data_IF_679059209479
#
_entry.id   IF_679059209479
#
_cell.length_a   1.000
_cell.length_b   1.000
_cell.length_c   1.000
_cell.angle_alpha   90.00
_cell.angle_beta   90.00
_cell.angle_gamma   90.00
#
_symmetry.space_group_name_H-M   'P 1'
#
loop_
_entity.id
_entity.type
_entity.pdbx_description
1 polymer ?
#
# COMPACT_ATOMS: atom_id res chain seq x y z
N UNK A 1 -4.12 9.49 4.39
CA UNK A 1 -5.08 8.83 3.82
C UNK A 1 -5.30 7.28 3.25
N UNK A 2 -4.62 6.58 3.47
CA UNK A 2 -4.48 4.91 3.31
C UNK A 2 -5.45 4.36 4.31
N UNK A 3 -5.62 5.04 6.01
CA UNK A 3 -6.89 4.53 6.48
C UNK A 3 -8.52 5.05 6.50
N UNK A 4 -8.21 6.38 5.63
CA UNK A 4 -9.46 6.38 5.07
C UNK A 4 -10.27 5.86 4.34
N UNK A 5 -9.21 5.19 2.93
CA UNK A 5 -9.97 4.53 2.04
C UNK A 5 -10.22 3.14 2.59
N UNK A 6 -9.36 2.37 3.61
CA UNK A 6 -9.56 1.20 3.90
C UNK A 6 -11.22 1.17 4.77
N UNK A 7 -11.42 2.24 5.75
CA UNK A 7 -12.32 2.44 6.41
C UNK A 7 -13.96 2.35 5.64
N UNK A 8 -13.55 3.74 4.41
CA UNK A 8 -14.98 3.76 3.62
C UNK A 8 -15.13 2.29 3.04
N UNK A 9 -14.22 1.56 2.86
CA UNK A 9 -14.78 0.42 2.02
C UNK A 9 -14.29 -0.95 2.86
N UNK A 10 -14.88 -0.69 4.29
CA UNK A 10 -15.50 -1.61 5.44
C UNK A 10 -14.19 -2.84 5.49
N UNK A 11 -12.90 -2.40 4.83
CA UNK A 11 -12.07 -3.65 4.91
C UNK A 11 -11.21 -4.10 5.95
N UNK A 12 -11.59 -5.04 6.74
CA UNK A 12 -9.97 -5.43 7.18
C UNK A 12 -8.66 -6.24 6.70
N UNK A 13 -7.58 -4.62 6.73
CA UNK A 13 -6.85 -4.81 6.18
C UNK A 13 -5.47 -5.21 6.97
N UNK A 14 -4.42 -5.63 7.03
CA UNK A 14 -3.41 -5.91 7.91
C UNK A 14 -2.60 -4.60 7.52
N UNK A 15 -2.30 -3.43 8.27
CA UNK A 15 -1.61 -2.95 8.11
C UNK A 15 -0.20 -2.41 8.76
N UNK A 16 1.03 -3.09 8.20
CA UNK A 16 2.39 -2.95 8.78
C UNK A 16 2.78 -1.72 7.95
N UNK A 17 3.57 -1.19 9.26
CA UNK A 17 4.32 0.55 9.20
C UNK A 17 5.74 -0.11 9.53
N UNK A 18 6.65 -0.65 8.16
CA UNK A 18 7.83 -1.35 8.16
C UNK A 18 8.82 0.40 7.61
N UNK A 19 9.66 0.41 9.36
CA UNK A 19 10.90 1.36 8.70
C UNK A 19 12.26 0.67 9.05
N UNK A 20 12.16 -0.12 8.76
CA UNK A 20 13.64 -0.73 9.13
C UNK A 20 13.86 -0.95 6.86
N UNK A 21 15.05 -0.44 6.96
CA UNK A 21 15.92 -0.45 5.34
C UNK A 21 15.98 -1.89 5.06
N UNK A 22 16.27 -2.62 6.00
CA UNK A 22 16.48 -4.29 5.75
C UNK A 22 14.89 -4.79 5.05
N UNK A 23 14.22 -5.07 5.91
CA UNK A 23 12.89 -5.42 5.55
C UNK A 23 12.04 -4.29 4.10
N UNK A 24 12.73 -3.22 3.95
CA UNK A 24 12.24 -2.20 3.03
C UNK A 24 12.97 -3.14 1.52
N UNK A 25 14.32 -3.49 1.37
CA UNK A 25 14.91 -3.82 0.59
C UNK A 25 14.56 -5.73 0.24
N UNK A 26 13.55 -6.20 1.15
CA UNK A 26 13.49 -7.43 1.42
C UNK A 26 11.72 -6.90 0.18
N UNK A 27 12.01 -6.20 0.42
CA UNK A 27 9.80 -5.99 -0.47
C UNK A 27 11.21 -5.93 -2.23
N UNK A 28 11.67 -5.52 -2.45
CA UNK A 28 12.24 -5.10 -3.73
C UNK A 28 11.92 -3.29 -4.01
N UNK A 29 11.76 -3.23 -2.70
CA UNK A 29 11.59 -1.39 -2.70
C UNK A 29 12.72 -0.70 -2.54
N UNK A 30 13.54 -0.08 -3.25
CA UNK A 30 14.24 1.13 -3.87
C UNK A 30 14.26 2.32 -3.27
N UNK A 31 12.93 3.01 -3.75
CA UNK A 31 12.74 4.33 -3.10
C UNK A 31 11.55 4.41 -2.37
N UNK A 32 11.85 4.83 -0.95
CA UNK A 32 10.30 5.02 -0.40
C UNK A 32 10.19 6.80 -0.33
N UNK A 33 8.96 7.03 -0.31
CA UNK A 33 7.54 6.44 0.22
C UNK A 33 7.11 4.92 -0.83
N UNK A 34 6.90 4.06 -0.36
CA UNK A 34 6.25 2.53 -1.37
C UNK A 34 4.76 2.26 -0.41
N UNK A 35 4.00 2.08 -1.27
CA UNK A 35 2.53 1.18 -0.93
C UNK A 35 2.52 -0.51 -1.72
N UNK A 36 2.31 -1.23 -0.88
CA UNK A 36 2.38 -2.80 -0.65
C UNK A 36 0.82 -3.59 -0.44
N UNK A 37 0.54 -3.56 -2.12
CA UNK A 37 -0.98 -4.45 -0.99
C UNK A 37 -1.18 -5.78 -1.63
N UNK A 38 -1.56 -6.87 -0.86
CA UNK A 38 -1.18 -8.40 -0.94
C UNK A 38 -0.21 -8.89 -1.41
N UNK A 39 1.01 -8.13 -0.91
CA UNK A 39 2.79 -8.78 -1.23
C UNK A 39 2.82 -7.90 -2.50
N UNK A 40 1.99 -7.11 -3.46
CA UNK A 40 2.28 -6.52 -4.70
C UNK A 40 2.82 -4.94 -4.65
N UNK A 41 3.75 -5.00 -4.77
CA UNK A 41 4.31 -3.40 -4.95
C UNK A 41 3.75 -2.54 -5.72
N UNK A 42 2.68 -1.62 -5.36
CA UNK A 42 1.95 -1.08 -6.26
C UNK A 42 2.55 0.50 -6.54
N UNK A 43 3.16 0.72 -6.07
CA UNK A 43 4.16 2.27 -5.71
C UNK A 43 5.33 2.01 -4.92
N UNK A 44 6.57 2.72 -5.91
CA UNK A 44 7.69 3.12 -4.99
C UNK A 44 8.26 4.23 -5.50
N UNK A 45 8.10 5.03 -5.03
CA UNK A 45 9.34 6.30 -4.71
C UNK A 45 8.66 7.72 -5.37
N UNK A 46 6.98 7.38 -4.67
CA UNK A 46 6.23 8.64 -5.35
C UNK A 46 5.15 8.86 -3.75
N UNK A 47 4.87 9.28 -3.93
CA UNK A 47 3.39 9.64 -2.85
C UNK A 47 2.40 9.29 -3.53
N UNK A 48 1.48 8.40 -3.52
CA UNK A 48 0.17 8.47 -4.42
C UNK A 48 -1.32 8.72 -3.60
N UNK A 49 -1.66 9.38 -4.87
CA UNK A 49 -2.92 10.07 -4.65
C UNK A 49 -4.05 9.12 -4.00
N UNK A 50 -5.25 10.17 -3.22
CA UNK A 50 -6.30 9.25 -2.80
C UNK A 50 -6.95 8.20 -3.23
N UNK A 51 -7.30 8.88 -4.94
CA UNK A 51 -7.64 8.05 -5.69
C UNK A 51 -7.20 6.80 -6.27
N UNK A 52 -5.50 7.02 -6.67
CA UNK A 52 -4.83 5.54 -7.29
C UNK A 52 -5.26 4.73 -5.83
N UNK A 53 -5.25 5.51 -4.36
CA UNK A 53 -5.42 4.38 -3.13
C UNK A 53 -6.70 3.67 -3.49
N UNK A 54 -7.44 4.39 -3.79
CA UNK A 54 -8.75 3.83 -3.43
C UNK A 54 -9.00 2.62 -4.39
N UNK A 55 -8.64 3.28 -5.36
CA UNK A 55 -8.36 2.21 -7.27
C UNK A 55 -7.81 0.96 -6.97
N UNK A 56 -6.67 0.72 -6.34
CA UNK A 56 -5.69 -0.56 -6.06
C UNK A 56 -6.17 -0.79 -4.71
N UNK A 57 -7.01 -0.54 -3.96
CA UNK A 57 -7.49 -1.75 -2.68
C UNK A 57 -9.17 -2.08 -3.81
N UNK A 58 -9.85 -1.09 -4.70
CA UNK A 58 -10.67 -2.02 -5.31
C UNK A 58 -10.68 -3.04 -5.91
N UNK A 59 -9.37 -2.72 -6.80
CA UNK A 59 -9.18 -3.61 -7.71
C UNK A 59 -8.30 -4.95 -6.48
N UNK A 60 -7.93 -5.15 -5.51
CA UNK A 60 -7.22 -6.23 -5.06
C UNK A 60 -9.10 -7.00 -4.04
N UNK A 61 -10.04 -6.06 -3.86
CA UNK A 61 -11.41 -6.58 -3.13
C UNK A 61 -12.15 -7.76 -4.55
N UNK A 62 -12.33 -6.94 -5.67
CA UNK A 62 -12.20 -8.23 -6.84
C UNK A 62 -12.12 -9.49 -7.41
N UNK A 63 -10.64 -9.41 -6.61
CA UNK A 63 -9.87 -10.88 -6.76
C UNK A 63 -9.96 -11.66 -5.87
#
# INVERSE_FOLDING_TARGET
MLFAALQKSALAADMESVHDPDEIWRFGVTKTPALIINGTVKCAGRMPSPAEVEEWVGEEIGK
#
